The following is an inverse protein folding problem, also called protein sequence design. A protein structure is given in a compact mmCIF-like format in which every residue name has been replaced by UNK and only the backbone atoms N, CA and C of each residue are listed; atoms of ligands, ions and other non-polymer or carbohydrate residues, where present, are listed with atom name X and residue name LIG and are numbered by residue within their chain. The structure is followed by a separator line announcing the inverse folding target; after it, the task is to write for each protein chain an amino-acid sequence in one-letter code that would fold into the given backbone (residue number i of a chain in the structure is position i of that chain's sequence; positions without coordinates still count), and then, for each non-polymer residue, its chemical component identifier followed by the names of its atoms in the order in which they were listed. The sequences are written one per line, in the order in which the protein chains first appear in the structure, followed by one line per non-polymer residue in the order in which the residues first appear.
data_IF_872042869475
#
_entry.id   IF_872042869475
#
_cell.length_a   1.000
_cell.length_b   1.000
_cell.length_c   1.000
_cell.angle_alpha   90.00
_cell.angle_beta   90.00
_cell.angle_gamma   90.00
#
_symmetry.space_group_name_H-M   'P 1'
#
loop_
_entity.id
_entity.type
_entity.pdbx_description
1 polymer ?
#
# COMPACT_ATOMS: atom_id res chain seq x y z
N UNK A 1 -21.48 6.18 44.76
CA UNK A 1 -21.18 6.90 44.31
C UNK A 1 -19.25 6.18 44.10
N UNK A 2 -18.87 5.40 44.60
CA UNK A 2 -17.44 5.04 44.02
C UNK A 2 -17.76 3.55 43.25
N UNK A 3 -19.12 3.30 42.61
CA UNK A 3 -19.03 2.22 42.01
C UNK A 3 -18.66 3.09 40.21
N UNK A 4 -18.47 3.97 40.60
CA UNK A 4 -18.41 4.63 38.89
C UNK A 4 -16.67 4.63 38.56
N UNK A 5 -15.39 4.47 39.60
CA UNK A 5 -14.57 4.90 39.28
C UNK A 5 -14.05 3.32 38.97
N UNK A 6 -14.95 2.05 39.18
CA UNK A 6 -14.86 1.09 38.49
C UNK A 6 -14.86 0.42 37.51
N UNK A 7 -15.86 1.75 37.04
CA UNK A 7 -16.26 1.32 35.09
C UNK A 7 -15.57 2.08 34.87
N UNK A 8 -15.02 3.20 34.96
CA UNK A 8 -13.75 4.32 34.44
C UNK A 8 -12.93 3.12 33.85
N UNK A 9 -12.41 2.21 34.93
CA UNK A 9 -11.32 1.18 34.82
C UNK A 9 -11.18 0.74 33.83
N UNK A 10 -12.53 -0.29 33.55
CA UNK A 10 -12.75 -1.30 32.29
C UNK A 10 -12.96 -0.79 31.25
N UNK A 11 -13.42 0.91 31.10
CA UNK A 11 -13.10 1.11 30.19
C UNK A 11 -11.99 1.26 29.37
N UNK A 12 -11.21 1.57 30.65
CA UNK A 12 -9.40 2.25 30.05
C UNK A 12 -8.77 0.86 29.18
N UNK A 13 -9.35 -0.57 29.97
CA UNK A 13 -8.96 -1.36 29.58
C UNK A 13 -8.75 -1.65 28.17
N UNK A 14 -10.34 -1.76 28.11
CA UNK A 14 -10.43 -1.66 26.62
C UNK A 14 -9.95 -0.93 25.49
N UNK A 15 -9.81 0.29 25.68
CA UNK A 15 -8.90 1.09 24.97
C UNK A 15 -7.35 0.59 24.20
N UNK A 16 -7.16 -0.10 25.69
CA UNK A 16 -5.60 -0.58 25.33
C UNK A 16 -6.16 -1.73 23.85
N UNK A 17 -6.91 -2.19 24.53
CA UNK A 17 -6.55 -3.29 23.52
C UNK A 17 -7.21 -2.62 22.28
N UNK A 18 -8.07 -1.94 21.93
CA UNK A 18 -8.10 -1.77 20.83
C UNK A 18 -6.83 -1.64 20.25
N UNK A 19 -5.87 -0.41 21.01
CA UNK A 19 -4.84 -0.09 20.34
C UNK A 19 -3.86 -1.12 19.56
N UNK A 20 -4.28 -2.26 20.10
CA UNK A 20 -3.23 -3.17 19.25
C UNK A 20 -3.43 -3.47 18.21
N UNK A 21 -5.04 -3.33 17.66
CA UNK A 21 -4.89 -3.60 16.33
C UNK A 21 -4.70 -2.93 15.39
N UNK A 22 -4.09 -1.77 15.67
CA UNK A 22 -4.13 -0.63 14.78
C UNK A 22 -2.86 -1.09 13.56
N UNK A 23 -2.30 -2.20 13.49
CA UNK A 23 -1.23 -2.31 12.60
C UNK A 23 -1.86 -3.89 11.62
N UNK A 24 -3.21 -3.59 11.11
CA UNK A 24 -3.47 -3.98 10.14
C UNK A 24 -3.39 -4.02 8.75
N UNK A 25 -2.82 -4.60 8.20
CA UNK A 25 -2.94 -4.41 6.73
C UNK A 25 -4.02 -3.48 6.04
N UNK A 26 -3.57 -2.96 4.86
CA UNK A 26 -4.53 -2.20 4.24
C UNK A 26 -5.20 -3.40 3.27
N UNK A 27 -6.47 -2.86 2.72
CA UNK A 27 -7.36 -3.41 1.93
C UNK A 27 -6.70 -2.81 1.22
N UNK A 28 -6.10 -3.91 -0.88
CA UNK A 28 -6.24 -3.25 -1.65
C UNK A 28 -6.80 -3.92 -2.82
N UNK A 29 -7.70 -2.66 -3.54
CA UNK A 29 -8.62 -3.05 -4.16
C UNK A 29 -8.13 -2.68 -5.88
N UNK A 30 -7.96 -3.57 -6.81
CA UNK A 30 -7.00 -2.86 -8.26
C UNK A 30 -8.79 -3.00 -8.99
N UNK A 31 -8.47 -2.05 -9.99
CA UNK A 31 -9.20 -1.43 -10.82
C UNK A 31 -9.18 -2.06 -11.99
N UNK A 32 -10.27 -2.54 -12.60
CA UNK A 32 -10.03 -3.54 -14.31
C UNK A 32 -9.33 -2.73 -15.29
N UNK A 33 -9.82 -1.45 -15.42
CA UNK A 33 -9.49 -0.85 -16.49
C UNK A 33 -8.16 -0.23 -16.58
N UNK A 34 -7.00 -0.25 -16.68
CA UNK A 34 -5.75 0.90 -17.14
C UNK A 34 -5.68 1.71 -17.68
N UNK A 35 -5.29 2.57 -17.46
CA UNK A 35 -4.98 3.91 -19.06
C UNK A 35 -3.74 3.74 -19.20
N UNK A 36 -3.04 2.59 -19.56
CA UNK A 36 -2.15 2.41 -20.41
C UNK A 36 -0.87 3.16 -19.97
N UNK A 37 -1.07 4.14 -19.31
CA UNK A 37 -0.06 4.89 -19.02
C UNK A 37 0.45 4.27 -17.58
N UNK A 38 0.34 4.33 -16.82
CA UNK A 38 0.56 3.40 -15.43
C UNK A 38 1.37 2.03 -15.98
N UNK A 39 2.81 2.27 -15.06
CA UNK A 39 3.45 0.84 -14.56
C UNK A 39 2.29 -0.13 -14.62
N UNK A 40 2.62 -1.16 -15.52
CA UNK A 40 1.74 -2.60 -15.08
C UNK A 40 2.64 -3.38 -14.25
N UNK A 41 1.89 -3.68 -12.93
CA UNK A 41 2.77 -4.01 -11.81
C UNK A 41 2.54 -5.40 -11.60
N UNK A 42 3.67 -6.14 -11.50
CA UNK A 42 3.83 -7.59 -11.33
C UNK A 42 3.29 -8.21 -10.67
N UNK A 43 3.16 -7.20 -9.87
CA UNK A 43 1.79 -8.14 -7.77
C UNK A 43 2.12 -6.80 -7.45
N UNK A 44 0.87 -7.07 -6.47
CA UNK A 44 1.01 -5.60 -5.15
C UNK A 44 0.24 -6.41 -4.42
N UNK A 45 0.58 -6.17 -3.04
CA UNK A 45 0.24 -6.51 -2.03
C UNK A 45 0.42 -6.05 -0.72
N UNK A 46 -0.36 -5.62 0.15
CA UNK A 46 -0.58 -4.68 1.43
C UNK A 46 0.31 -5.83 2.68
N UNK A 47 0.64 -4.92 3.25
CA UNK A 47 1.27 -5.81 4.30
C UNK A 47 1.24 -4.70 5.19
N UNK A 48 1.31 -5.32 6.90
CA UNK A 48 0.97 -4.54 8.18
C UNK A 48 1.49 -2.85 7.98
N UNK A 49 3.14 -3.17 7.11
CA UNK A 49 3.66 -2.14 7.01
C UNK A 49 3.83 -1.28 5.99
N UNK A 50 2.77 -1.60 4.91
CA UNK A 50 3.12 -1.39 3.67
C UNK A 50 2.14 -1.63 2.53
N UNK A 51 2.91 -1.58 1.23
CA UNK A 51 2.47 -1.84 0.48
C UNK A 51 4.22 -2.50 -0.49
N UNK A 52 4.04 -3.38 -1.06
CA UNK A 52 5.17 -4.23 -1.70
C UNK A 52 4.31 -4.68 -2.75
N UNK A 53 4.84 -4.27 -4.23
CA UNK A 53 5.28 -4.18 -5.52
C UNK A 53 5.97 -4.85 -5.90
N UNK A 54 5.62 -5.83 -7.05
CA UNK A 54 6.36 -6.33 -8.01
C UNK A 54 6.35 -5.60 -9.61
N UNK A 55 7.57 -5.40 -9.81
CA UNK A 55 7.79 -4.53 -10.87
C UNK A 55 9.25 -5.14 -11.97
N UNK A 56 8.91 -4.90 -13.05
CA UNK A 56 9.66 -5.47 -14.28
C UNK A 56 11.46 -4.65 -14.03
N UNK A 57 12.06 -5.55 -13.95
CA UNK A 57 13.51 -4.70 -13.70
C UNK A 57 14.71 -5.92 -14.54
N UNK A 58 15.30 -4.62 -15.29
CA UNK A 58 16.20 -5.43 -16.15
C UNK A 58 17.58 -5.20 -14.68
N UNK A 59 18.22 -5.10 -14.08
CA UNK A 59 18.72 -5.10 -13.38
C UNK A 59 19.30 -3.72 -12.05
N UNK A 60 18.33 -2.60 -12.70
CA UNK A 60 18.52 -1.08 -12.37
C UNK A 60 17.54 -0.79 -11.38
N UNK A 61 16.62 -1.56 -11.74
CA UNK A 61 15.38 -0.87 -11.17
C UNK A 61 14.98 -0.84 -9.65
N UNK A 62 14.78 0.64 -8.75
CA UNK A 62 15.02 0.72 -7.66
C UNK A 62 13.64 1.48 -6.94
N UNK A 63 13.45 1.53 -5.98
CA UNK A 63 12.26 2.44 -5.68
C UNK A 63 12.09 4.08 -5.69
N UNK A 64 13.39 4.74 -6.15
CA UNK A 64 13.55 6.42 -6.73
C UNK A 64 13.35 5.85 -7.78
N UNK A 65 13.11 5.15 -8.83
CA UNK A 65 12.81 5.24 -10.44
C UNK A 65 11.43 5.30 -10.73
N UNK A 66 10.72 5.85 -8.93
CA UNK A 66 8.66 5.58 -9.16
C UNK A 66 8.76 7.02 -8.92
N UNK A 67 7.74 7.24 -8.81
CA UNK A 67 6.57 8.34 -8.53
C UNK A 67 5.25 7.56 -7.64
N UNK A 68 4.71 8.39 -7.11
CA UNK A 68 3.03 7.97 -6.66
C UNK A 68 2.34 9.03 -6.43
N UNK A 69 1.14 8.78 -6.40
CA UNK A 69 0.05 9.91 -6.88
C UNK A 69 -1.16 9.03 -5.84
N UNK A 70 -1.74 9.83 -4.80
CA UNK A 70 -2.74 9.48 -4.18
C UNK A 70 -4.07 10.70 -3.67
N UNK A 71 -5.04 9.97 -4.15
CA UNK A 71 -6.13 11.16 -4.57
C UNK A 71 -7.28 10.31 -3.69
N UNK A 72 -7.30 11.58 -2.51
CA UNK A 72 -7.94 11.52 -1.66
C UNK A 72 -9.82 11.97 -1.43
N UNK A 73 -9.99 11.79 -2.91
CA UNK A 73 -11.11 13.09 -2.73
C UNK A 73 -12.62 11.98 -2.77
N UNK A 74 -12.42 10.61 -3.18
CA UNK A 74 -13.18 9.54 -2.78
C UNK A 74 -13.61 8.90 -1.86
N UNK A 75 -14.63 8.52 -1.62
CA UNK A 75 -14.55 7.16 -0.23
C UNK A 75 -13.12 6.96 0.09
N UNK A 76 -12.57 5.91 -0.49
CA UNK A 76 -11.45 5.44 0.01
C UNK A 76 -10.35 6.35 -1.21
N UNK A 77 -9.29 6.36 -0.03
CA UNK A 77 -8.07 6.97 -1.32
C UNK A 77 -7.65 5.80 -2.71
N UNK A 78 -7.31 6.25 -3.32
CA UNK A 78 -6.78 5.78 -4.56
C UNK A 78 -4.93 6.03 -4.65
N UNK A 79 -4.69 5.20 -4.80
CA UNK A 79 -3.02 5.75 -5.51
C UNK A 79 -2.33 4.96 -6.78
N UNK A 80 -1.71 5.60 -7.38
CA UNK A 80 -1.49 4.94 -8.04
C UNK A 80 0.35 5.23 -8.55
N UNK A 81 1.07 4.42 -9.15
CA UNK A 81 2.59 4.27 -9.21
C UNK A 81 3.14 4.64 -10.42
N UNK A 82 4.26 5.69 -10.90
CA UNK A 82 4.38 5.89 -12.11
C UNK A 82 6.12 6.04 -11.83
N UNK A 83 6.22 5.21 -13.19
CA UNK A 83 7.93 4.59 -13.54
C UNK A 83 8.19 6.24 -14.06
N UNK A 84 9.36 6.53 -13.38
CA UNK A 84 9.91 7.81 -13.75
C UNK A 84 11.28 7.43 -14.53
N UNK A 85 11.98 6.65 -14.76
CA UNK A 85 13.12 6.40 -15.35
C UNK A 85 13.38 4.97 -16.02
N UNK A 86 13.59 4.41 -16.91
CA UNK A 86 13.39 3.55 -17.48
C UNK A 86 14.61 2.72 -17.37
N UNK A 87 14.40 0.96 -17.07
CA UNK A 87 15.60 0.33 -16.50
C UNK A 87 16.64 -0.20 -17.55
N UNK A 88 17.96 0.36 -17.69
CA UNK A 88 18.49 0.43 -19.17
C UNK A 88 19.41 -0.50 -19.09
N UNK A 89 19.21 -1.36 -18.10
CA UNK A 89 20.40 -2.31 -17.80
C UNK A 89 20.16 -3.72 -18.83
N UNK A 90 21.00 -4.41 -18.63
CA UNK A 90 21.21 -5.62 -19.32
C UNK A 90 21.11 -7.32 -18.96
N UNK A 91 20.54 -7.05 -18.01
CA UNK A 91 20.11 -8.33 -16.84
C UNK A 91 18.83 -8.53 -17.67
N UNK A 92 18.68 -10.02 -17.43
CA UNK A 92 17.58 -10.86 -17.80
C UNK A 92 16.72 -10.37 -17.32
N UNK A 93 15.42 -10.16 -18.13
CA UNK A 93 14.15 -9.58 -18.08
C UNK A 93 13.72 -10.19 -16.57
N UNK A 94 13.23 -9.64 -15.15
CA UNK A 94 12.77 -10.14 -13.93
C UNK A 94 11.84 -9.10 -13.25
N UNK A 95 11.77 -9.51 -12.23
CA UNK A 95 10.57 -8.57 -11.08
C UNK A 95 11.18 -8.58 -10.02
N UNK A 96 11.57 -7.29 -9.71
CA UNK A 96 11.95 -6.72 -8.57
C UNK A 96 11.16 -6.15 -7.45
N UNK A 97 11.26 -6.41 -5.98
CA UNK A 97 10.11 -5.91 -5.05
C UNK A 97 10.26 -4.51 -4.15
N UNK A 98 9.68 -4.02 -4.69
CA UNK A 98 9.42 -1.92 -3.70
C UNK A 98 8.22 -2.52 -2.96
N UNK A 99 9.26 -2.00 -1.85
CA UNK A 99 8.29 -1.16 -0.46
C UNK A 99 8.28 0.06 -0.19
N UNK A 100 7.08 0.26 0.14
CA UNK A 100 6.79 1.83 0.36
C UNK A 100 5.75 1.44 1.59
N UNK A 101 6.60 1.86 2.78
CA UNK A 101 5.72 2.33 3.95
C UNK A 101 4.14 3.47 3.96
N UNK A 102 3.76 2.54 4.89
CA UNK A 102 2.08 3.73 4.88
C UNK A 102 2.17 5.42 4.81
N UNK A 103 3.30 5.63 5.91
CA UNK A 103 3.17 6.71 6.11
C UNK A 103 4.21 7.57 5.28
N UNK A 104 5.11 7.07 4.56
CA UNK A 104 5.30 7.55 3.47
C UNK A 104 4.66 7.64 2.19
N UNK A 105 3.22 7.00 2.22
CA UNK A 105 2.64 6.91 0.90
C UNK A 105 1.68 8.28 1.94
N UNK A 106 1.51 8.35 2.82
CA UNK A 106 0.50 9.51 3.30
C UNK A 106 -0.89 8.70 3.42
N UNK A 107 -0.72 7.48 3.91
CA UNK A 107 -2.10 6.64 4.03
C UNK A 107 -1.75 6.18 5.80
N UNK A 108 -3.11 5.42 5.80
CA UNK A 108 -3.12 4.93 6.99
C UNK A 108 -3.28 3.17 7.09
N UNK A 109 -2.65 2.27 8.06
CA UNK A 109 -3.27 1.19 7.47
C UNK A 109 -4.58 1.29 7.67
N UNK A 110 -4.49 -0.23 7.57
CA UNK A 110 -6.13 -0.51 7.75
C UNK A 110 -6.82 0.00 6.95
N UNK A 111 -7.07 0.54 6.15
CA UNK A 111 -8.34 1.57 5.08
C UNK A 111 -7.95 0.33 3.99
N UNK A 112 -8.88 0.96 2.95
CA UNK A 112 -9.36 -0.06 1.84
C UNK A 112 -8.60 1.23 0.76
N UNK A 113 -7.34 0.98 0.19
CA UNK A 113 -6.71 1.89 -0.80
C UNK A 113 -7.52 1.14 -2.39
N UNK A 114 -7.66 2.07 -3.12
CA UNK A 114 -8.20 1.59 -4.80
C UNK A 114 -6.51 1.51 -5.27
N UNK A 115 -5.97 0.49 -5.78
CA UNK A 115 -4.84 1.16 -6.49
C UNK A 115 -5.39 1.15 -8.18
N UNK A 116 -4.79 1.94 -8.62
CA UNK A 116 -4.67 2.58 -10.05
C UNK A 116 -4.04 1.38 -11.05
N UNK A 117 -2.99 0.91 -10.82
CA UNK A 117 -2.30 0.40 -11.48
C UNK A 117 -2.68 -0.67 -12.60
N UNK A 118 -2.43 -1.23 -13.65
CA UNK A 118 -3.05 -2.51 -13.47
C UNK A 118 -1.71 -3.55 -13.30
N UNK A 119 -2.36 -4.85 -13.04
CA UNK A 119 -1.73 -5.29 -12.28
C UNK A 119 -1.35 -6.79 -13.17
N UNK A 120 -0.62 -7.52 -13.32
CA UNK A 120 -0.45 -8.51 -13.93
C UNK A 120 -1.42 -9.69 -13.41
N UNK A 121 -1.87 -9.99 -14.48
CA UNK A 121 -2.66 -11.60 -13.92
C UNK A 121 -1.89 -12.69 -13.63
N UNK A 122 -1.62 -13.53 -12.42
CA UNK A 122 -1.12 -14.34 -12.72
C UNK A 122 -0.97 -15.29 -13.43
N UNK A 123 -0.15 -16.10 -14.02
CA UNK A 123 -0.71 -16.72 -14.81
C UNK A 123 0.69 -17.39 -14.97
#
# INVERSE_FOLDING_TARGET
MTVDRRGLLAAGLLLALGGCAGRDAARLVTTVAGSGELETLQAATATPEGLVLGVASRGCTTKTDFTFYVDRTGREPAIAFARKRLDVCRVAPGVTELRFGYAELGLAGGETIRLLNPVASGR
#
